data_IF_022026631594
#
_entry.id   IF_022026631594
#
_cell.length_a   1.000
_cell.length_b   1.000
_cell.length_c   1.000
_cell.angle_alpha   90.00
_cell.angle_beta   90.00
_cell.angle_gamma   90.00
#
_symmetry.space_group_name_H-M   'P 1'
#
loop_
_entity.id
_entity.type
_entity.pdbx_description
1 polymer ?
#
# COMPACT_ATOMS: atom_id res chain seq x y z
N UNK A 1 12.28 -6.25 -14.21
CA UNK A 1 12.34 -5.62 -12.92
C UNK A 1 11.69 -3.88 -12.27
N UNK A 2 10.62 -4.10 -13.36
CA UNK A 2 9.74 -3.00 -13.59
C UNK A 2 8.68 -2.71 -12.39
N UNK A 3 8.23 -3.79 -11.88
CA UNK A 3 7.07 -3.46 -10.59
C UNK A 3 7.46 -2.87 -9.36
N UNK A 4 8.64 -2.58 -8.81
CA UNK A 4 9.01 -2.39 -7.84
C UNK A 4 8.74 -0.14 -8.18
N UNK A 5 9.30 -0.01 -8.84
CA UNK A 5 8.99 1.54 -9.14
C UNK A 5 7.41 2.42 -8.76
N UNK A 6 6.50 1.61 -8.84
CA UNK A 6 5.13 2.32 -8.89
C UNK A 6 4.33 2.59 -7.41
N UNK A 7 5.39 2.54 -6.36
CA UNK A 7 5.21 3.16 -5.08
C UNK A 7 6.31 3.68 -4.42
N UNK A 8 6.32 4.89 -4.43
CA UNK A 8 6.76 6.32 -3.60
C UNK A 8 6.38 6.81 -2.65
N UNK A 9 6.57 6.26 -1.44
CA UNK A 9 5.61 7.19 -0.45
C UNK A 9 5.64 8.16 -0.60
N UNK A 10 5.08 8.88 -0.42
CA UNK A 10 5.23 10.62 0.20
C UNK A 10 4.67 11.19 1.20
N UNK A 11 5.60 12.16 1.72
CA UNK A 11 4.97 12.70 3.13
C UNK A 11 3.46 13.27 2.92
N UNK A 12 2.87 13.43 4.45
CA UNK A 12 1.67 13.91 4.52
C UNK A 12 1.21 15.15 3.42
N UNK A 13 2.03 16.03 3.51
CA UNK A 13 2.25 17.30 2.56
C UNK A 13 1.88 17.42 1.29
N UNK A 14 2.47 16.30 0.86
CA UNK A 14 2.14 15.84 -0.91
C UNK A 14 0.77 14.86 -1.18
N UNK A 15 0.69 14.42 -0.02
CA UNK A 15 -0.68 13.88 -0.66
C UNK A 15 -2.48 14.38 -0.65
N UNK A 16 -3.08 14.16 -1.30
CA UNK A 16 -4.41 14.14 -2.24
C UNK A 16 -5.06 15.02 -0.52
N UNK A 17 -5.25 15.89 -0.51
CA UNK A 17 -6.15 16.56 0.69
C UNK A 17 -7.74 16.64 0.34
N UNK A 18 -8.70 16.27 0.95
CA UNK A 18 -9.63 16.73 0.75
C UNK A 18 -10.70 16.63 2.25
N UNK A 19 -11.77 17.56 2.23
CA UNK A 19 -12.56 18.21 2.78
C UNK A 19 -14.33 17.80 2.72
N UNK A 20 -15.18 17.17 3.58
CA UNK A 20 -16.20 16.72 3.13
C UNK A 20 -16.56 15.79 4.16
N UNK A 21 -18.46 15.63 3.59
CA UNK A 21 -19.39 14.33 4.70
C UNK A 21 -19.04 13.44 3.97
N UNK A 22 -19.01 12.45 4.22
CA UNK A 22 -19.20 10.93 4.33
C UNK A 22 -20.88 10.46 3.64
N UNK A 23 -21.01 10.80 2.38
CA UNK A 23 -22.35 10.53 2.36
C UNK A 23 -22.96 9.30 1.95
N UNK A 24 -22.23 7.68 1.88
CA UNK A 24 -22.03 6.46 2.46
C UNK A 24 -21.01 6.06 2.45
N UNK A 25 -20.41 4.83 2.89
CA UNK A 25 -20.15 3.45 2.62
C UNK A 25 -20.06 2.38 2.47
N UNK A 26 -19.36 1.49 1.54
CA UNK A 26 -20.28 -0.26 1.58
C UNK A 26 -18.95 -0.98 1.84
N UNK A 27 -19.11 -2.07 2.47
CA UNK A 27 -18.07 -3.02 2.37
C UNK A 27 -18.19 -4.68 1.63
N UNK A 28 -17.62 -5.23 1.37
CA UNK A 28 -17.67 -6.70 0.69
C UNK A 28 -17.29 -7.27 1.65
N UNK A 29 -18.25 -8.12 2.25
CA UNK A 29 -17.87 -9.04 3.18
C UNK A 29 -16.34 -10.12 2.52
N UNK A 30 -16.64 -10.52 1.24
CA UNK A 30 -15.74 -11.55 0.98
C UNK A 30 -14.46 -10.73 0.48
N UNK A 31 -13.90 -9.63 0.10
CA UNK A 31 -12.91 -9.07 0.06
C UNK A 31 -11.99 -7.94 1.12
N UNK A 32 -12.26 -8.16 2.35
CA UNK A 32 -12.00 -6.99 3.25
C UNK A 32 -11.68 -5.62 3.07
N UNK A 33 -12.58 -5.27 1.49
CA UNK A 33 -12.11 -3.77 1.10
C UNK A 33 -13.87 -3.47 0.81
N UNK A 34 -14.16 -2.20 0.68
CA UNK A 34 -14.82 -1.25 0.52
C UNK A 34 -14.87 -0.06 -0.32
N UNK A 35 -15.62 0.52 -0.36
CA UNK A 35 -15.49 2.07 -0.84
C UNK A 35 -16.59 3.11 0.10
N UNK A 36 -16.10 3.97 -0.24
CA UNK A 36 -16.51 5.22 1.07
C UNK A 36 -16.62 6.68 -0.01
N UNK A 37 -17.67 7.46 -0.01
CA UNK A 37 -18.18 7.96 -1.20
C UNK A 37 -17.99 9.12 0.07
N UNK A 38 -17.14 10.48 -0.53
CA UNK A 38 -17.39 11.66 0.25
C UNK A 38 -17.88 12.30 -0.43
N UNK A 39 -18.98 13.46 0.11
CA UNK A 39 -19.11 14.58 -0.85
C UNK A 39 -18.63 15.77 0.04
N UNK A 40 -17.84 16.30 -1.23
CA UNK A 40 -17.03 17.63 -1.02
C UNK A 40 -18.15 19.36 -0.83
N UNK A 41 -17.65 19.69 -0.24
CA UNK A 41 -18.28 21.06 -0.27
C UNK A 41 -18.45 22.49 -1.73
N UNK A 42 -17.75 21.77 -2.06
CA UNK A 42 -17.71 21.90 -4.02
C UNK A 42 -18.65 21.38 -4.70
N UNK A 43 -19.36 19.96 -4.08
CA UNK A 43 -20.67 19.43 -4.20
C UNK A 43 -20.42 18.02 -5.50
N UNK A 44 -18.39 17.99 -4.97
CA UNK A 44 -18.10 16.80 -5.86
C UNK A 44 -18.08 15.67 -4.94
N UNK A 45 -18.27 14.47 -6.01
CA UNK A 45 -18.34 13.30 -5.01
C UNK A 45 -16.97 12.53 -5.30
N UNK A 46 -16.29 12.30 -4.35
CA UNK A 46 -15.08 11.67 -4.31
C UNK A 46 -15.28 10.15 -3.73
N UNK A 47 -15.00 9.34 -4.48
CA UNK A 47 -15.00 7.87 -4.19
C UNK A 47 -13.72 6.89 -4.03
N UNK A 48 -13.24 6.69 -2.24
CA UNK A 48 -12.44 6.03 -1.68
C UNK A 48 -12.45 4.76 -1.28
N UNK A 49 -11.34 3.63 -1.72
CA UNK A 49 -11.29 2.64 -1.10
C UNK A 49 -11.12 2.70 0.30
N UNK A 50 -11.63 1.53 1.21
CA UNK A 50 -11.66 1.58 2.41
C UNK A 50 -11.59 0.17 2.53
N UNK A 51 -10.68 -0.37 3.69
CA UNK A 51 -10.79 -1.86 4.77
C UNK A 51 -11.16 -2.10 5.20
N UNK A 52 -12.00 -2.91 5.96
CA UNK A 52 -12.90 -3.19 6.73
C UNK A 52 -12.45 -2.71 8.17
N UNK A 53 -11.00 -3.28 8.18
CA UNK A 53 -10.41 -2.87 9.61
C UNK A 53 -10.82 -1.57 10.38
N UNK A 54 -11.22 -0.37 9.30
CA UNK A 54 -11.47 0.99 9.63
C UNK A 54 -12.93 0.93 9.98
N UNK A 55 -14.05 0.00 9.80
CA UNK A 55 -15.36 -0.03 10.17
C UNK A 55 -15.85 0.97 10.69
N UNK A 56 -15.41 0.70 12.46
CA UNK A 56 -15.40 1.74 13.11
C UNK A 56 -15.11 3.26 13.45
N UNK A 57 -14.02 3.72 12.36
CA UNK A 57 -13.60 5.04 12.19
C UNK A 57 -15.28 5.62 11.54
N UNK A 58 -15.39 5.01 10.27
CA UNK A 58 -16.44 5.56 9.54
C UNK A 58 -18.01 5.66 10.15
N UNK A 59 -18.31 4.70 11.21
CA UNK A 59 -19.38 4.61 11.78
C UNK A 59 -19.47 6.05 12.81
N UNK A 60 -17.93 6.04 13.44
CA UNK A 60 -18.24 7.75 14.29
C UNK A 60 -18.41 8.98 13.81
N UNK A 61 -17.57 8.56 12.04
CA UNK A 61 -17.57 10.16 11.88
C UNK A 61 -18.72 10.16 10.29
N UNK A 62 -19.80 9.37 10.38
CA UNK A 62 -20.88 9.50 9.87
C UNK A 62 -21.52 10.78 10.10
N UNK A 63 -21.80 11.35 8.81
CA UNK A 63 -22.38 12.77 8.89
C UNK A 63 -21.85 13.85 9.42
N UNK A 64 -20.30 14.27 10.05
CA UNK A 64 -19.47 15.08 10.07
C UNK A 64 -18.62 15.25 9.86
N UNK A 65 -18.04 16.29 9.71
CA UNK A 65 -17.05 17.18 8.40
C UNK A 65 -15.78 16.18 9.06
N UNK A 66 -14.94 15.72 7.45
CA UNK A 66 -13.93 15.14 7.99
C UNK A 66 -12.83 15.78 6.91
N UNK A 67 -11.54 15.43 6.50
CA UNK A 67 -10.34 15.33 6.33
C UNK A 67 -10.17 14.49 5.83
N UNK A 68 -9.70 14.22 4.58
CA UNK A 68 -8.89 12.87 4.20
C UNK A 68 -8.02 13.42 2.97
N UNK A 69 -6.75 12.56 3.62
CA UNK A 69 -5.42 12.27 2.68
C UNK A 69 -5.56 10.96 2.21
N UNK A 70 -5.48 11.42 1.08
CA UNK A 70 -4.65 9.87 0.36
C UNK A 70 -4.29 9.88 -1.00
N UNK A 71 -3.65 8.96 -1.42
CA UNK A 71 -2.34 8.86 -2.28
C UNK A 71 -3.18 9.19 -3.62
N UNK A 72 -2.09 10.30 -4.82
CA UNK A 72 -1.99 10.50 -5.95
C UNK A 72 -2.31 9.72 -6.95
N UNK A 73 -2.97 8.02 -6.65
CA UNK A 73 -2.64 7.00 -7.57
C UNK A 73 -3.87 7.15 -8.44
N UNK A 74 -3.68 6.87 -9.80
CA UNK A 74 -4.68 7.18 -10.69
C UNK A 74 -6.04 6.01 -10.49
N UNK A 75 -5.12 4.73 -10.16
CA UNK A 75 -5.96 3.54 -10.13
C UNK A 75 -6.41 2.99 -8.86
N UNK A 76 -6.03 3.51 -7.48
CA UNK A 76 -6.41 2.71 -6.05
C UNK A 76 -6.31 4.45 -5.62
N UNK A 77 -7.52 4.99 -5.16
CA UNK A 77 -8.07 6.38 -4.18
C UNK A 77 -7.94 5.36 -2.70
N UNK A 78 -7.20 4.93 -2.33
CA UNK A 78 -6.90 4.74 -0.96
C UNK A 78 -6.69 6.12 0.00
N UNK A 79 -7.69 5.40 1.40
CA UNK A 79 -7.33 6.85 2.28
C UNK A 79 -6.20 6.65 3.39
N UNK A 80 -5.48 7.20 3.22
CA UNK A 80 -4.14 7.25 4.33
C UNK A 80 -4.43 7.53 5.49
N UNK A 81 -5.31 8.81 5.95
CA UNK A 81 -5.24 9.69 7.15
C UNK A 81 -6.37 10.04 6.73
N UNK A 82 -7.28 9.96 8.12
CA UNK A 82 -8.78 10.64 8.28
C UNK A 82 -7.94 11.25 9.57
N UNK A 83 -8.78 12.47 9.79
CA UNK A 83 -9.22 13.53 10.77
C UNK A 83 -10.52 14.38 11.04
N UNK A 84 -10.98 14.61 12.19
CA UNK A 84 -12.27 15.37 12.48
C UNK A 84 -11.91 16.71 11.64
N UNK A 85 -12.92 17.57 12.13
CA UNK A 85 -12.42 18.87 12.17
C UNK A 85 -11.77 19.41 13.50
N UNK A 86 -11.52 19.11 13.93
CA UNK A 86 -10.77 19.44 15.22
C UNK A 86 -9.45 18.79 15.02
N UNK A 87 -9.45 18.52 14.47
CA UNK A 87 -7.72 17.50 13.97
C UNK A 87 -7.48 16.35 14.92
N UNK A 88 -8.14 15.54 15.56
CA UNK A 88 -8.43 14.46 15.84
C UNK A 88 -8.18 13.45 15.06
N UNK A 89 -7.00 12.71 15.24
CA UNK A 89 -6.68 11.78 13.92
C UNK A 89 -7.26 10.39 14.40
N UNK A 90 -8.25 9.73 13.44
CA UNK A 90 -9.13 8.20 13.41
C UNK A 90 -8.03 7.08 13.33
N UNK A 91 -7.44 7.58 11.83
CA UNK A 91 -6.42 6.66 10.89
C UNK A 91 -5.19 7.55 10.82
N UNK A 92 -4.03 7.45 11.34
CA UNK A 92 -2.64 7.80 10.99
C UNK A 92 -2.10 7.53 9.73
N UNK A 93 -1.13 8.56 9.07
CA UNK A 93 -0.45 7.64 7.93
C UNK A 93 0.85 7.81 8.49
N UNK A 94 1.14 6.78 8.73
CA UNK A 94 3.19 6.29 8.80
C UNK A 94 3.81 6.48 7.23
N UNK A 95 4.76 7.68 7.49
CA UNK A 95 5.54 7.71 6.41
C UNK A 95 6.76 6.67 6.24
N UNK A 96 7.34 6.71 7.51
CA UNK A 96 8.13 6.13 7.79
C UNK A 96 8.17 4.54 7.62
N UNK A 97 7.12 4.40 8.60
CA UNK A 97 6.66 2.42 8.20
C UNK A 97 6.66 2.31 6.59
N UNK A 98 5.48 3.40 5.68
CA UNK A 98 6.03 3.07 4.11
C UNK A 98 7.43 3.20 3.46
N UNK A 99 8.46 3.83 4.46
CA UNK A 99 9.30 3.98 3.57
C UNK A 99 10.28 2.65 4.18
N UNK A 100 10.20 2.24 5.40
CA UNK A 100 10.90 1.04 5.90
C UNK A 100 10.58 -0.11 4.66
N UNK A 101 8.62 -0.37 4.80
CA UNK A 101 8.48 -1.55 4.27
C UNK A 101 9.43 -1.92 2.70
N UNK A 102 9.26 -0.87 1.55
CA UNK A 102 10.18 -0.75 0.47
C UNK A 102 11.05 -1.09 0.65
N UNK A 103 12.23 -0.50 1.67
CA UNK A 103 13.27 -0.98 1.97
C UNK A 103 13.21 -2.44 2.10
N UNK A 104 12.99 -3.25 3.09
CA UNK A 104 12.81 -4.80 3.16
C UNK A 104 12.51 -5.19 2.31
N UNK A 105 11.61 -4.99 1.49
CA UNK A 105 10.87 -5.76 0.27
C UNK A 105 12.19 -5.54 -0.95
N UNK A 106 13.01 -4.28 -1.31
CA UNK A 106 14.06 -4.67 -1.66
C UNK A 106 15.22 -5.26 -1.66
N UNK A 107 15.60 -5.45 0.03
CA UNK A 107 16.58 -6.35 0.56
C UNK A 107 16.62 -7.39 0.15
N UNK A 108 14.96 -8.19 0.28
CA UNK A 108 14.77 -9.89 0.20
C UNK A 108 14.79 -10.10 -1.33
N UNK A 109 13.99 -9.13 -1.80
CA UNK A 109 15.01 -9.36 -3.64
C UNK A 109 16.46 -9.48 -4.07
N UNK A 110 16.85 -8.25 -3.26
CA UNK A 110 18.87 -8.57 -3.61
C UNK A 110 19.34 -9.64 -3.11
N UNK A 111 18.77 -10.23 -1.81
CA UNK A 111 19.25 -11.41 -0.96
C UNK A 111 19.02 -12.97 -2.60
N UNK A 112 17.14 -12.46 -2.44
CA UNK A 112 17.20 -13.91 -3.55
C UNK A 112 17.94 -14.21 -5.02
N UNK A 113 17.85 -12.95 -5.68
CA UNK A 113 18.91 -12.81 -6.65
C UNK A 113 19.86 -13.51 -6.59
N UNK A 114 20.91 -12.69 -5.06
CA UNK A 114 22.14 -13.55 -4.96
C UNK A 114 22.12 -15.26 -4.53
N UNK A 115 21.17 -15.77 -4.26
CA UNK A 115 21.30 -16.55 -3.72
C UNK A 115 20.99 -17.42 -4.97
N UNK A 116 20.12 -16.78 -6.00
CA UNK A 116 20.17 -17.69 -7.33
C UNK A 116 21.16 -17.74 -7.81
N UNK A 117 21.90 -16.93 -8.44
CA UNK A 117 23.34 -17.00 -8.81
C UNK A 117 24.34 -17.75 -8.03
N UNK A 118 24.60 -17.30 -6.76
CA UNK A 118 24.89 -18.59 -5.98
C UNK A 118 24.77 -20.25 -6.57
N UNK A 119 23.58 -20.20 -6.26
CA UNK A 119 23.43 -21.54 -6.38
C UNK A 119 23.33 -22.11 -8.16
N UNK A 120 23.15 -21.38 -9.02
CA UNK A 120 23.86 -21.52 -10.75
C UNK A 120 25.26 -21.58 -10.62
N UNK A 121 26.04 -21.02 -9.96
CA UNK A 121 27.43 -21.17 -10.23
C UNK A 121 27.92 -22.18 -9.17
N UNK A 122 27.22 -22.60 -8.33
CA UNK A 122 27.64 -23.75 -7.67
C UNK A 122 27.17 -25.18 -8.48
N UNK A 123 25.68 -25.34 -9.38
CA UNK A 123 25.61 -26.25 -10.14
C UNK A 123 26.45 -26.33 -10.92
N UNK A 124 26.95 -25.46 -11.87
CA UNK A 124 27.94 -25.34 -12.87
C UNK A 124 29.27 -25.83 -12.27
N UNK A 125 29.85 -25.43 -11.24
CA UNK A 125 30.97 -25.93 -10.74
C UNK A 125 30.99 -27.51 -10.14
N UNK A 126 29.87 -28.05 -9.61
CA UNK A 126 29.41 -29.35 -9.86
C UNK A 126 29.62 -30.08 -11.23
N UNK A 127 28.47 -29.95 -11.70
CA UNK A 127 29.03 -30.39 -13.08
C UNK A 127 30.05 -30.25 -13.85
N UNK A 128 31.54 -29.42 -14.03
CA UNK A 128 32.71 -29.65 -14.44
C UNK A 128 33.26 -30.27 -13.36
N UNK A 129 33.28 -30.85 -12.09
CA UNK A 129 33.92 -31.56 -11.50
C UNK A 129 33.89 -32.82 -11.48
N UNK A 130 32.33 -33.61 -11.99
CA UNK A 130 32.05 -34.59 -11.95
C UNK A 130 33.20 -35.57 -12.70
N UNK A 131 33.84 -36.20 -12.38
CA UNK A 131 34.88 -37.30 -12.66
C UNK A 131 34.46 -38.24 -13.89
N UNK A 132 34.67 -37.70 -15.01
CA UNK A 132 34.61 -38.62 -16.15
C UNK A 132 34.88 -39.75 -15.26
N UNK A 133 33.57 -40.90 -15.95
CA UNK A 133 33.40 -42.15 -15.64
C UNK A 133 34.73 -42.30 -16.59
N UNK A 134 35.51 -43.35 -16.16
CA UNK A 134 36.50 -44.27 -16.56
C UNK A 134 35.82 -45.82 -17.33
N UNK A 135 35.76 -45.33 -18.57
CA UNK A 135 35.36 -46.29 -19.30
C UNK A 135 36.44 -47.61 -19.32
N UNK A 136 35.69 -48.65 -18.65
CA UNK A 136 36.50 -49.29 -18.64
C UNK A 136 35.88 -50.42 -19.69
#
# INVERSE_FOLDING_TARGET
MEAILMHNPKPIEKLNKKTGIIQDYHFNLKNSRGYLHLKTFDNNLIKFTIRTDDKKIYEKLKSKKIIVYSNNNVFINYIQQIEDENKTIYKKYDYEAELNSINVDIKIIKTAIFFHNYFSDFNIYHKFKRPKAKKF
#
